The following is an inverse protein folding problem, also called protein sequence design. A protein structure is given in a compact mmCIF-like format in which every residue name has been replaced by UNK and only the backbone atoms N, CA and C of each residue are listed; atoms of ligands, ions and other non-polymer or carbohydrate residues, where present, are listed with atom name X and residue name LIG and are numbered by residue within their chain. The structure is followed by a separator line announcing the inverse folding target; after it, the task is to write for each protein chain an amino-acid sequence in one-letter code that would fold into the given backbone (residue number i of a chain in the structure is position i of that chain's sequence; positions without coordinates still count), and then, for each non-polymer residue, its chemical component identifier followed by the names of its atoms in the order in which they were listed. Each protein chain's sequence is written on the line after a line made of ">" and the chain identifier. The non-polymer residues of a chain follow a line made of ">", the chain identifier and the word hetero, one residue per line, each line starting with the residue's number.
data_IF_881830684010
#
_entry.id   IF_881830684010
#
_cell.length_a   1.000
_cell.length_b   1.000
_cell.length_c   1.000
_cell.angle_alpha   90.00
_cell.angle_beta   90.00
_cell.angle_gamma   90.00
#
_symmetry.space_group_name_H-M   'P 1'
#
loop_
_entity.id
_entity.type
_entity.pdbx_description
1 polymer ?
#
# COMPACT_ATOMS: atom_id res chain seq x y z
N UNK A 1 20.75 -25.84 -28.87
CA UNK A 1 20.93 -25.68 -27.59
C UNK A 1 19.18 -24.59 -27.45
N UNK A 2 18.62 -24.76 -26.15
CA UNK A 2 17.19 -24.54 -26.18
C UNK A 2 17.53 -23.13 -25.71
N UNK A 3 16.70 -22.38 -26.30
CA UNK A 3 16.23 -20.78 -26.34
C UNK A 3 15.40 -20.41 -24.82
N UNK A 4 14.70 -21.44 -24.18
CA UNK A 4 13.45 -21.49 -23.19
C UNK A 4 13.92 -20.41 -22.10
N UNK A 5 14.94 -21.10 -21.49
CA UNK A 5 15.27 -20.60 -20.13
C UNK A 5 16.09 -19.08 -20.14
N UNK A 6 15.95 -18.49 -21.00
CA UNK A 6 16.26 -17.13 -21.63
C UNK A 6 15.14 -16.08 -21.76
N UNK A 7 14.28 -16.87 -21.72
CA UNK A 7 12.52 -16.39 -22.32
C UNK A 7 12.47 -16.18 -21.62
N UNK A 8 11.99 -17.31 -20.30
CA UNK A 8 11.31 -17.53 -18.99
C UNK A 8 12.13 -16.38 -17.82
N UNK A 9 13.08 -15.88 -18.28
CA UNK A 9 13.98 -14.62 -17.49
C UNK A 9 13.30 -13.46 -17.87
N UNK A 10 13.17 -13.39 -19.05
CA UNK A 10 13.16 -11.72 -19.72
C UNK A 10 11.20 -11.75 -19.00
N UNK A 11 10.72 -12.61 -19.03
CA UNK A 11 8.82 -12.64 -18.99
C UNK A 11 8.81 -12.29 -17.47
N UNK A 12 9.42 -12.99 -16.73
CA UNK A 12 9.60 -12.70 -15.23
C UNK A 12 9.86 -11.38 -14.66
N UNK A 13 11.32 -11.11 -15.02
CA UNK A 13 11.36 -9.40 -15.15
C UNK A 13 10.05 -8.23 -15.38
N UNK A 14 9.70 -8.88 -16.82
CA UNK A 14 8.98 -7.70 -17.17
C UNK A 14 7.39 -7.62 -16.10
N UNK A 15 7.04 -8.95 -16.02
CA UNK A 15 5.95 -8.45 -15.35
C UNK A 15 6.27 -8.31 -13.84
N UNK A 16 7.40 -8.45 -13.07
CA UNK A 16 7.15 -7.85 -11.87
C UNK A 16 7.87 -5.77 -12.12
N UNK A 17 8.72 -5.55 -12.95
CA UNK A 17 9.25 -4.73 -13.26
C UNK A 17 7.38 -3.48 -13.66
N UNK A 18 6.71 -4.22 -14.41
CA UNK A 18 5.31 -2.98 -14.71
C UNK A 18 4.39 -3.55 -13.33
N UNK A 19 4.71 -4.61 -13.08
CA UNK A 19 3.93 -4.98 -11.57
C UNK A 19 4.19 -3.33 -10.14
N UNK A 20 5.25 -3.38 -10.61
CA UNK A 20 5.62 -2.60 -9.35
C UNK A 20 5.49 -0.89 -9.97
N UNK A 21 5.34 -0.86 -11.00
CA UNK A 21 4.93 0.68 -11.60
C UNK A 21 3.33 1.19 -11.37
N UNK A 22 2.51 0.18 -11.18
CA UNK A 22 1.44 -0.05 -10.88
C UNK A 22 0.89 -0.09 -9.95
N UNK A 23 1.16 -0.06 -8.77
CA UNK A 23 1.24 -0.55 -7.31
C UNK A 23 1.38 1.09 -6.52
N UNK A 24 0.23 1.36 -5.66
CA UNK A 24 -0.02 2.62 -5.60
C UNK A 24 0.22 2.59 -3.95
N UNK A 25 0.25 1.92 -3.12
CA UNK A 25 0.27 1.62 -1.68
C UNK A 25 1.23 1.02 -1.50
N UNK A 26 1.90 0.17 -1.65
CA UNK A 26 3.16 -0.20 -1.80
C UNK A 26 4.51 0.37 -1.85
N UNK A 27 4.69 1.04 -2.42
CA UNK A 27 5.65 2.49 -2.68
C UNK A 27 5.75 3.49 -1.60
N UNK A 28 4.96 3.54 -0.56
CA UNK A 28 4.35 3.92 0.57
C UNK A 28 4.81 3.18 1.75
N UNK A 29 5.18 2.22 1.74
CA UNK A 29 4.89 0.84 3.45
C UNK A 29 6.20 0.72 3.11
N UNK A 30 7.11 -0.03 4.52
CA UNK A 30 8.00 0.02 4.91
C UNK A 30 8.62 -1.32 4.61
N UNK A 31 9.87 -1.50 4.24
CA UNK A 31 10.22 -2.77 3.34
C UNK A 31 11.62 -2.89 4.10
N UNK A 32 11.64 -2.51 5.12
CA UNK A 32 13.52 -2.92 6.01
C UNK A 32 13.34 -4.26 6.39
N UNK A 33 12.03 -5.34 6.37
CA UNK A 33 12.10 -6.26 6.89
C UNK A 33 11.82 -7.43 5.72
N UNK A 34 11.85 -7.12 4.61
CA UNK A 34 11.78 -7.82 3.51
C UNK A 34 12.99 -8.93 3.32
N UNK A 35 14.53 -8.63 3.91
CA UNK A 35 15.70 -9.58 4.10
C UNK A 35 15.19 -10.63 4.72
N UNK A 36 14.47 -10.47 5.75
CA UNK A 36 14.14 -11.47 6.97
C UNK A 36 13.37 -12.36 6.28
N UNK A 37 12.22 -12.25 5.71
CA UNK A 37 10.78 -12.58 4.65
C UNK A 37 11.30 -13.82 4.12
N UNK A 38 12.45 -13.70 3.41
CA UNK A 38 12.77 -14.89 2.76
C UNK A 38 13.15 -16.07 2.98
N UNK A 39 13.26 -16.05 4.42
CA UNK A 39 13.85 -17.28 4.65
C UNK A 39 12.72 -17.86 5.74
N UNK A 40 11.59 -17.33 6.03
CA UNK A 40 10.26 -17.77 7.03
C UNK A 40 9.19 -17.21 6.64
N UNK A 41 8.05 -17.69 6.84
CA UNK A 41 6.51 -17.37 6.71
C UNK A 41 6.00 -15.95 7.90
N UNK A 42 6.82 -15.94 8.80
CA UNK A 42 6.62 -14.98 9.78
C UNK A 42 8.04 -14.09 10.02
N UNK A 43 8.00 -12.73 10.20
CA UNK A 43 9.01 -11.81 10.54
C UNK A 43 8.36 -11.42 12.28
N UNK A 44 9.80 -11.42 12.83
CA UNK A 44 9.42 -10.77 14.24
C UNK A 44 10.09 -9.30 14.12
N UNK A 45 8.85 -8.05 14.73
CA UNK A 45 9.36 -6.70 14.06
C UNK A 45 9.67 -6.41 15.83
N UNK A 46 10.47 -6.19 16.24
CA UNK A 46 11.06 -5.78 18.00
C UNK A 46 10.61 -4.47 17.84
N UNK A 47 9.37 -4.05 18.78
CA UNK A 47 9.27 -2.64 18.89
C UNK A 47 10.09 -2.24 20.31
N UNK A 48 10.51 -1.23 20.19
CA UNK A 48 11.51 -1.32 21.58
C UNK A 48 10.45 0.40 22.32
N UNK A 49 10.17 -0.13 23.35
CA UNK A 49 9.55 1.01 24.38
C UNK A 49 9.97 2.00 24.63
N UNK A 50 9.73 3.04 24.46
CA UNK A 50 10.10 4.82 24.89
C UNK A 50 10.63 4.99 26.41
N UNK A 51 11.87 4.95 26.49
CA UNK A 51 12.52 5.18 27.95
C UNK A 51 11.88 6.48 28.31
N UNK A 52 11.74 6.38 29.38
CA UNK A 52 11.19 8.13 30.23
C UNK A 52 12.38 8.77 30.20
N UNK A 53 12.42 9.82 29.77
CA UNK A 53 13.49 11.04 30.06
C UNK A 53 13.06 11.86 31.27
N UNK A 54 14.08 11.34 32.39
CA UNK A 54 13.78 12.53 33.46
C UNK A 54 15.32 13.38 33.33
N UNK A 55 14.31 14.71 34.17
CA UNK A 55 15.51 15.70 34.46
C UNK A 55 16.39 15.37 35.29
N UNK A 56 17.69 15.35 35.28
CA UNK A 56 18.90 15.43 36.65
C UNK A 56 19.11 16.33 37.29
N UNK A 57 18.98 16.36 38.81
CA UNK A 57 19.28 17.91 39.46
C UNK A 57 20.66 17.16 40.16
N UNK A 58 21.91 18.06 39.93
CA UNK A 58 23.09 17.82 40.36
C UNK A 58 23.02 17.78 42.36
N UNK A 59 23.55 16.55 42.36
CA UNK A 59 23.42 16.09 43.71
C UNK A 59 22.78 15.71 44.48
N UNK A 60 21.38 14.95 43.39
CA UNK A 60 20.14 13.77 43.64
C UNK A 60 20.91 12.70 43.12
N UNK A 61 19.90 11.15 43.73
CA UNK A 61 20.79 10.12 43.03
C UNK A 61 19.79 9.80 41.78
N UNK A 62 20.39 9.45 40.77
CA UNK A 62 19.44 9.05 39.55
C UNK A 62 18.46 7.86 40.22
N UNK A 63 17.15 7.75 39.12
CA UNK A 63 16.40 6.51 39.60
C UNK A 63 17.03 5.74 38.48
N UNK A 64 16.63 4.11 39.60
CA UNK A 64 16.84 2.65 39.03
C UNK A 64 16.91 2.54 37.54
N UNK A 65 17.87 1.77 36.98
CA UNK A 65 17.91 0.75 35.39
C UNK A 65 16.09 0.85 34.98
N UNK A 66 15.74 1.56 34.34
CA UNK A 66 13.85 1.54 33.51
C UNK A 66 14.36 0.17 32.21
N UNK A 67 13.90 -1.04 32.41
CA UNK A 67 13.68 -1.92 31.53
C UNK A 67 12.63 -1.20 30.62
N UNK A 68 12.68 -1.13 29.25
CA UNK A 68 11.47 -0.64 28.41
C UNK A 68 10.80 -2.28 28.07
N UNK A 69 9.90 -2.09 27.71
CA UNK A 69 9.33 -3.10 27.38
C UNK A 69 9.13 -3.82 25.85
N UNK A 70 9.87 -4.91 25.87
CA UNK A 70 9.98 -5.60 24.29
C UNK A 70 8.36 -5.80 23.90
N UNK A 71 7.73 -5.16 23.39
CA UNK A 71 6.60 -5.64 21.90
C UNK A 71 6.82 -5.86 21.14
N UNK A 72 7.23 -7.24 20.86
CA UNK A 72 6.87 -8.02 19.67
C UNK A 72 5.73 -7.85 18.36
N UNK A 73 6.01 -7.32 17.12
CA UNK A 73 4.69 -7.23 16.62
C UNK A 73 4.87 -8.10 15.72
N UNK A 74 4.47 -9.25 15.23
CA UNK A 74 5.05 -10.50 14.22
C UNK A 74 4.03 -10.15 12.55
N UNK A 75 4.46 -9.86 11.56
CA UNK A 75 4.23 -9.85 10.19
C UNK A 75 4.35 -11.31 9.60
N UNK A 76 3.23 -12.13 9.19
CA UNK A 76 2.88 -12.88 8.63
C UNK A 76 3.00 -12.66 7.24
N UNK A 77 3.31 -13.85 6.37
CA UNK A 77 2.89 -13.83 4.73
C UNK A 77 1.88 -15.13 4.54
N UNK A 78 0.90 -14.34 4.42
CA UNK A 78 -0.22 -15.19 4.56
C UNK A 78 -1.35 -14.97 3.18
N UNK A 79 -0.59 -14.51 2.18
CA UNK A 79 -1.51 -14.14 0.87
C UNK A 79 -0.49 -14.87 0.04
N UNK A 80 -1.32 -15.32 -0.73
CA UNK A 80 -0.96 -16.57 -1.68
C UNK A 80 -1.88 -16.61 -3.18
N UNK A 81 -1.38 -15.28 -4.01
CA UNK A 81 -1.93 -15.40 -4.93
C UNK A 81 -1.55 -15.97 -6.42
N UNK A 82 -2.27 -16.23 -7.32
CA UNK A 82 -1.39 -17.01 -8.10
C UNK A 82 -2.31 -17.15 -9.42
N UNK A 83 -2.01 -17.50 -10.54
CA UNK A 83 -2.31 -17.16 -12.12
C UNK A 83 -1.77 -18.48 -12.96
N UNK A 84 -2.42 -18.60 -13.67
CA UNK A 84 -2.48 -19.50 -14.96
C UNK A 84 -3.30 -19.75 -15.67
N UNK A 85 -2.56 -19.69 -17.11
CA UNK A 85 -3.07 -19.11 -18.65
C UNK A 85 -2.17 -19.75 -19.11
N UNK A 86 -3.17 -19.85 -20.42
CA UNK A 86 -2.56 -21.07 -21.71
C UNK A 86 -2.70 -20.25 -22.84
N UNK A 87 -2.09 -20.82 -23.72
CA UNK A 87 -2.65 -20.17 -25.06
C UNK A 87 -2.57 -21.47 -25.95
N UNK A 88 -3.60 -21.93 -26.86
CA UNK A 88 -3.49 -22.80 -27.57
C UNK A 88 -2.30 -22.75 -29.00
N UNK A 89 -1.88 -23.79 -29.29
CA UNK A 89 -0.52 -23.23 -30.31
C UNK A 89 -1.76 -22.94 -31.56
N UNK A 90 -2.54 -23.61 -31.69
CA UNK A 90 -3.35 -23.24 -33.32
C UNK A 90 -4.29 -21.83 -33.57
N UNK A 91 -4.21 -21.40 -31.70
CA UNK A 91 -5.00 -19.98 -31.65
C UNK A 91 -3.69 -19.36 -31.94
N UNK A 92 -2.66 -19.48 -31.04
CA UNK A 92 -1.24 -18.50 -31.24
C UNK A 92 -0.55 -18.56 -33.11
N UNK A 93 -1.38 -19.54 -33.95
CA UNK A 93 -0.66 -19.40 -35.40
C UNK A 93 -1.86 -18.51 -36.12
N UNK A 94 -2.65 -18.88 -35.70
CA UNK A 94 -4.30 -17.69 -36.23
C UNK A 94 -4.20 -16.18 -35.73
N UNK A 95 -3.78 -16.38 -34.33
CA UNK A 95 -3.80 -14.61 -33.67
C UNK A 95 -2.80 -13.96 -34.18
N UNK A 96 -2.94 -12.64 -34.17
CA UNK A 96 -2.55 -11.54 -34.26
C UNK A 96 -0.95 -11.58 -33.42
N UNK A 97 0.29 -11.16 -33.84
CA UNK A 97 1.48 -11.00 -32.76
C UNK A 97 1.01 -9.84 -31.74
N UNK A 98 1.42 -10.45 -30.14
CA UNK A 98 0.49 -9.59 -29.25
C UNK A 98 -0.32 -10.22 -28.12
N UNK A 99 -0.78 -11.30 -28.47
CA UNK A 99 -1.66 -12.02 -27.38
C UNK A 99 -1.30 -12.35 -26.21
N UNK A 100 0.19 -12.42 -26.17
CA UNK A 100 0.86 -12.86 -24.71
C UNK A 100 1.36 -12.07 -24.28
N UNK A 101 1.42 -10.87 -24.94
CA UNK A 101 2.09 -9.77 -24.13
C UNK A 101 0.78 -8.65 -23.33
N UNK A 102 -0.77 -8.89 -24.10
CA UNK A 102 -1.37 -8.24 -23.54
C UNK A 102 -2.12 -9.29 -22.12
N UNK A 103 -2.07 -10.36 -22.41
CA UNK A 103 -2.64 -10.88 -21.51
C UNK A 103 -1.19 -11.18 -20.28
N UNK A 104 0.03 -10.70 -20.34
CA UNK A 104 0.54 -10.40 -19.27
C UNK A 104 0.06 -9.18 -18.52
N UNK A 105 0.10 -8.25 -19.28
CA UNK A 105 0.18 -7.29 -18.86
C UNK A 105 -1.07 -7.12 -18.23
N UNK A 106 -2.46 -7.75 -18.90
CA UNK A 106 -3.57 -7.65 -18.00
C UNK A 106 -3.28 -8.88 -16.64
N UNK A 107 -2.47 -9.89 -16.57
CA UNK A 107 -2.30 -10.19 -15.37
C UNK A 107 -1.58 -9.68 -14.23
N UNK A 108 -0.31 -8.90 -14.74
CA UNK A 108 0.05 -7.93 -14.09
C UNK A 108 -0.22 -7.00 -13.17
N UNK A 109 -1.45 -6.39 -13.90
CA UNK A 109 -2.82 -5.18 -13.35
C UNK A 109 -3.66 -6.34 -12.72
N UNK A 110 -4.02 -7.29 -12.55
CA UNK A 110 -4.44 -7.64 -11.73
C UNK A 110 -4.18 -8.24 -10.25
N UNK A 111 -2.82 -8.65 -10.31
CA UNK A 111 -1.99 -8.87 -9.36
C UNK A 111 -1.60 -7.46 -8.15
N UNK A 112 -1.17 -6.46 -9.43
CA UNK A 112 -1.41 -5.55 -8.86
C UNK A 112 -2.57 -5.26 -8.17
N UNK A 113 -3.50 -4.72 -8.32
CA UNK A 113 -4.66 -4.61 -8.01
C UNK A 113 -5.28 -5.41 -6.82
N UNK A 114 -5.15 -6.48 -6.93
CA UNK A 114 -5.33 -7.65 -5.52
C UNK A 114 -4.52 -7.18 -4.24
N UNK A 115 -3.00 -6.81 -4.82
CA UNK A 115 -1.81 -6.76 -3.57
C UNK A 115 -2.29 -5.12 -3.37
N UNK A 116 -3.10 -4.27 -3.89
CA UNK A 116 -3.22 -2.58 -2.98
C UNK A 116 -4.59 -2.89 -2.18
N UNK A 117 -5.45 -3.56 -2.90
CA UNK A 117 -6.66 -3.81 -1.84
C UNK A 117 -6.61 -4.93 -0.98
N UNK A 118 -6.10 -5.30 -0.76
CA UNK A 118 -5.14 -6.59 0.54
C UNK A 118 -4.49 -4.95 1.67
N UNK A 119 -3.44 -4.12 1.09
CA UNK A 119 -2.68 -3.38 2.07
C UNK A 119 -3.99 -2.41 1.93
N UNK A 120 -4.89 -1.70 1.23
CA UNK A 120 -5.86 -1.35 1.84
C UNK A 120 -6.62 -1.30 2.86
N UNK A 121 -7.13 -2.46 2.29
CA UNK A 121 -7.74 -3.69 3.74
C UNK A 121 -6.83 -3.87 5.15
N UNK A 122 -5.75 -4.05 4.95
CA UNK A 122 -4.92 -4.05 6.39
C UNK A 122 -4.74 -2.72 6.79
N UNK A 123 -4.85 -1.61 6.33
CA UNK A 123 -4.74 -0.55 6.55
C UNK A 123 -5.86 0.30 7.72
N UNK A 124 -6.95 0.15 6.59
CA UNK A 124 -8.21 0.03 6.94
C UNK A 124 -8.70 -0.69 8.37
N UNK A 125 -8.31 -1.91 8.68
CA UNK A 125 -8.83 -2.50 9.60
C UNK A 125 -7.80 -2.58 10.92
N UNK A 126 -6.45 -2.16 10.50
CA UNK A 126 -5.37 -2.16 11.46
C UNK A 126 -5.17 -0.47 12.22
N UNK A 127 -5.81 0.32 11.86
CA UNK A 127 -6.34 1.62 12.66
C UNK A 127 -6.52 1.08 14.19
N UNK A 128 -6.39 1.81 15.49
CA UNK A 128 -6.55 1.51 16.55
C UNK A 128 -7.23 2.96 17.29
N UNK A 129 -8.13 2.83 18.00
CA UNK A 129 -8.90 3.75 18.68
C UNK A 129 -8.88 5.17 18.25
N UNK A 130 -8.58 6.25 18.66
CA UNK A 130 -9.07 7.42 17.73
C UNK A 130 -8.39 7.51 16.47
N UNK A 131 -7.93 6.73 15.96
CA UNK A 131 -7.17 6.72 14.91
C UNK A 131 -8.58 6.05 13.48
N UNK A 132 -9.39 6.07 13.97
CA UNK A 132 -10.65 6.02 13.20
C UNK A 132 -12.10 6.70 13.11
N UNK A 133 -12.11 7.61 12.23
CA UNK A 133 -13.27 8.19 12.09
C UNK A 133 -14.59 7.75 12.55
N UNK A 134 -15.61 8.26 13.03
CA UNK A 134 -17.06 8.11 12.46
C UNK A 134 -17.51 7.84 11.46
N UNK A 135 -18.01 7.15 10.44
CA UNK A 135 -18.90 7.22 9.82
C UNK A 135 -19.36 8.59 9.69
N UNK A 136 -19.39 9.05 8.73
CA UNK A 136 -19.61 10.76 8.33
C UNK A 136 -19.91 10.83 6.32
N UNK A 137 -21.44 11.30 6.13
CA UNK A 137 -21.77 11.65 4.79
C UNK A 137 -20.89 12.73 4.74
N UNK A 138 -20.33 12.40 3.41
CA UNK A 138 -19.71 13.53 3.19
C UNK A 138 -20.31 14.56 1.63
N UNK A 139 -20.84 15.33 1.96
CA UNK A 139 -21.63 15.70 0.73
C UNK A 139 -20.93 17.04 -0.11
N UNK A 140 -20.09 17.80 0.23
CA UNK A 140 -19.24 19.04 -0.02
C UNK A 140 -17.85 18.98 -0.10
N UNK A 141 -17.36 20.16 -0.42
CA UNK A 141 -15.76 19.46 -0.50
C UNK A 141 -15.14 20.08 0.96
N UNK A 142 -16.32 21.10 1.58
CA UNK A 142 -15.67 21.71 2.68
C UNK A 142 -15.91 20.83 3.67
N UNK A 143 -16.82 19.61 3.67
CA UNK A 143 -16.56 18.77 4.62
C UNK A 143 -15.93 17.95 4.04
N UNK A 144 -15.13 17.44 2.79
CA UNK A 144 -13.76 16.70 2.70
C UNK A 144 -12.75 17.12 3.39
N UNK A 145 -12.60 18.76 3.07
CA UNK A 145 -11.51 19.29 3.52
C UNK A 145 -10.90 18.87 5.21
N UNK A 146 -12.39 18.99 6.11
CA UNK A 146 -12.52 18.98 6.99
C UNK A 146 -11.84 17.92 7.89
N UNK A 147 -12.69 16.40 6.86
CA UNK A 147 -11.96 15.24 7.27
C UNK A 147 -10.62 15.30 6.97
N UNK A 148 -10.26 15.54 6.49
CA UNK A 148 -8.85 15.47 6.27
C UNK A 148 -7.74 16.57 7.11
N UNK A 149 -8.13 17.22 7.47
CA UNK A 149 -7.58 18.34 8.27
C UNK A 149 -7.32 17.48 9.75
N UNK A 150 -9.06 17.24 10.46
CA UNK A 150 -8.88 16.23 11.32
C UNK A 150 -8.12 14.81 11.54
N UNK A 151 -8.00 14.64 10.47
CA UNK A 151 -6.82 13.59 10.64
C UNK A 151 -5.21 14.06 10.72
N UNK A 152 -5.03 15.43 10.17
CA UNK A 152 -3.31 15.38 10.21
C UNK A 152 -3.49 16.47 11.64
N UNK A 153 -4.95 16.47 12.72
CA UNK A 153 -4.28 17.13 13.84
C UNK A 153 -4.12 15.60 14.50
N UNK A 154 -5.03 14.98 14.27
CA UNK A 154 -4.78 13.37 15.06
C UNK A 154 -3.15 13.02 14.74
N UNK A 155 -2.94 13.16 13.37
CA UNK A 155 -1.12 12.58 13.93
C UNK A 155 -0.35 13.54 14.08
N UNK A 156 -0.73 14.99 13.88
CA UNK A 156 0.63 15.60 14.84
C UNK A 156 0.78 15.96 16.11
N UNK A 157 -0.59 15.51 16.64
CA UNK A 157 -0.97 14.77 18.39
C UNK A 157 -0.49 14.27 18.78
N UNK A 158 -0.33 13.08 17.59
CA UNK A 158 1.15 11.63 18.07
C UNK A 158 2.41 12.06 17.21
N UNK A 159 2.40 12.91 17.56
CA UNK A 159 4.32 13.58 16.87
C UNK A 159 4.64 13.27 15.64
N UNK A 160 3.56 13.06 14.94
CA UNK A 160 4.22 13.26 13.14
C UNK A 160 4.38 14.50 13.05
N UNK A 161 5.52 15.01 11.66
CA UNK A 161 5.70 16.36 11.67
C UNK A 161 6.22 16.51 10.17
N UNK A 162 6.07 17.51 9.82
CA UNK A 162 5.86 18.16 8.54
C UNK A 162 7.04 17.62 7.65
N UNK A 163 8.36 16.97 8.23
CA UNK A 163 8.95 16.04 8.08
C UNK A 163 8.98 15.08 7.59
N UNK A 164 7.96 14.00 8.38
CA UNK A 164 7.61 13.02 7.46
C UNK A 164 6.56 12.66 6.77
N UNK A 165 7.36 11.76 5.90
CA UNK A 165 6.18 11.23 4.30
C UNK A 165 5.32 10.54 4.29
N UNK A 166 4.29 11.93 4.57
CA UNK A 166 2.54 11.06 4.83
C UNK A 166 2.02 11.52 3.39
N UNK A 167 1.10 9.79 3.30
CA UNK A 167 0.71 10.06 2.19
C UNK A 167 -0.89 10.01 2.64
N UNK A 168 -2.13 10.49 1.40
CA UNK A 168 -3.10 10.18 1.69
C UNK A 168 -3.84 9.76 0.50
N UNK A 169 -4.67 8.58 1.08
CA UNK A 169 -5.42 7.52 -0.33
C UNK A 169 -6.53 8.36 -0.25
N UNK A 170 -6.82 8.17 -1.73
CA UNK A 170 -8.64 9.11 -1.83
C UNK A 170 -9.11 8.14 -2.78
N UNK A 171 -10.68 7.76 -2.72
CA UNK A 171 -11.60 7.53 -3.36
C UNK A 171 -11.55 8.65 -4.80
N UNK A 172 -11.88 8.28 -5.80
CA UNK A 172 -12.54 9.11 -7.15
C UNK A 172 -13.54 10.01 -6.96
N UNK A 173 -14.62 9.90 -5.59
CA UNK A 173 -15.30 10.75 -5.58
C UNK A 173 -14.92 11.39 -4.66
N UNK A 174 -14.54 10.70 -3.48
CA UNK A 174 -13.88 11.98 -2.48
C UNK A 174 -13.18 13.22 -3.16
N UNK A 175 -12.01 12.32 -3.95
CA UNK A 175 -10.74 13.05 -4.26
C UNK A 175 -11.56 14.51 -5.25
N UNK A 176 -12.65 14.23 -6.10
CA UNK A 176 -13.76 15.13 -6.48
C UNK A 176 -14.04 16.16 -6.21
N UNK A 177 -14.94 16.14 -4.90
CA UNK A 177 -15.08 17.26 -4.06
C UNK A 177 -13.82 17.57 -3.01
N UNK A 178 -12.82 17.25 -2.95
CA UNK A 178 -11.54 17.40 -2.37
C UNK A 178 -10.95 19.01 -3.44
N UNK A 179 -10.53 18.52 -4.84
CA UNK A 179 -10.23 19.04 -5.39
C UNK A 179 -11.24 20.52 -5.94
N UNK A 180 -12.38 20.28 -5.84
CA UNK A 180 -13.17 21.70 -5.79
C UNK A 180 -13.34 22.59 -4.85
N UNK A 181 -12.78 22.00 -3.36
CA UNK A 181 -12.65 23.05 -2.31
C UNK A 181 -11.23 23.51 -2.27
N UNK A 182 -10.42 23.03 -3.22
CA UNK A 182 -9.15 23.69 -3.16
C UNK A 182 -8.90 24.42 -4.51
N UNK A 183 -9.98 24.43 -5.38
CA UNK A 183 -9.49 24.89 -6.69
C UNK A 183 -10.67 26.79 -5.92
N UNK A 184 -11.12 26.17 -5.17
CA UNK A 184 -12.12 27.64 -4.73
C UNK A 184 -11.05 28.50 -3.22
N UNK A 185 -10.35 28.05 -3.01
CA UNK A 185 -8.92 27.96 -1.98
C UNK A 185 -8.07 29.61 -2.74
N UNK A 186 -7.69 29.78 -3.90
CA UNK A 186 -6.90 29.91 -4.64
C UNK A 186 -5.43 30.01 -3.91
N UNK A 187 -5.05 29.27 -4.01
CA UNK A 187 -3.39 28.84 -3.49
C UNK A 187 -2.43 28.78 -4.44
N UNK A 188 -1.14 29.04 -3.68
CA UNK A 188 0.05 28.84 -4.69
C UNK A 188 0.17 27.76 -5.92
N UNK A 189 -1.21 26.63 -5.88
CA UNK A 189 -0.47 25.66 -6.51
C UNK A 189 -1.54 25.26 -7.77
N UNK A 190 -1.97 26.76 -8.28
CA UNK A 190 -2.43 26.95 -9.84
C UNK A 190 -1.80 26.11 -10.53
N UNK A 191 -0.80 26.15 -10.68
CA UNK A 191 0.18 24.93 -11.66
C UNK A 191 -0.38 23.30 -11.96
N UNK A 192 -0.16 23.25 -10.48
CA UNK A 192 -1.03 21.76 -10.41
C UNK A 192 -2.46 21.39 -10.80
N UNK A 193 -2.96 22.44 -9.99
CA UNK A 193 -4.35 22.57 -10.68
C UNK A 193 -5.22 22.77 -11.87
N UNK A 194 -4.18 23.64 -12.39
CA UNK A 194 -4.05 23.53 -14.36
C UNK A 194 -4.53 22.21 -14.94
N UNK A 195 -3.25 21.37 -14.23
CA UNK A 195 -3.25 19.84 -14.95
C UNK A 195 -3.90 18.73 -14.41
N UNK A 196 -5.22 19.72 -13.03
CA UNK A 196 -6.23 18.36 -12.69
C UNK A 196 -5.23 17.34 -11.81
N UNK A 197 -4.46 17.39 -11.37
CA UNK A 197 -3.41 16.89 -10.25
C UNK A 197 -3.28 17.76 -8.84
N UNK A 198 -3.55 17.22 -7.93
CA UNK A 198 -3.41 17.41 -6.38
C UNK A 198 -2.40 16.62 -6.37
N UNK A 199 -0.93 17.34 -6.41
CA UNK A 199 0.14 16.78 -6.10
C UNK A 199 0.51 16.71 -4.27
N UNK A 200 0.19 17.94 -3.51
CA UNK A 200 0.84 18.16 -2.54
C UNK A 200 -0.45 18.81 -1.11
N UNK A 201 -0.77 17.94 -0.26
CA UNK A 201 -1.41 18.72 0.54
C UNK A 201 -0.82 18.99 1.91
N UNK A 202 -0.51 19.82 2.58
CA UNK A 202 -0.04 20.05 3.90
C UNK A 202 1.31 19.35 3.99
N UNK A 203 2.05 19.18 3.13
CA UNK A 203 3.88 18.33 2.65
C UNK A 203 3.30 16.96 2.48
N UNK A 204 1.90 16.57 2.38
CA UNK A 204 1.55 15.20 2.00
C UNK A 204 1.06 14.68 0.34
N UNK A 205 1.50 13.34 0.19
CA UNK A 205 2.02 13.87 -1.25
C UNK A 205 -0.49 13.20 -1.24
N UNK A 206 -0.69 13.38 -2.17
CA UNK A 206 -2.37 12.84 -2.50
C UNK A 206 -2.57 12.03 -3.80
N UNK A 207 -2.90 10.92 -3.05
CA UNK A 207 -3.33 9.75 -4.44
C UNK A 207 -4.40 9.17 -4.40
N UNK A 208 -4.80 9.15 -5.93
CA UNK A 208 -6.09 8.39 -5.97
C UNK A 208 -6.19 7.05 -6.38
N UNK A 209 -6.83 6.11 -5.71
CA UNK A 209 -7.12 4.92 -5.59
C UNK A 209 -8.52 4.11 -5.64
N UNK A 210 -8.43 3.37 -6.56
CA UNK A 210 -10.03 2.39 -6.52
C UNK A 210 -9.67 1.24 -6.10
N UNK A 211 -8.75 1.08 -5.50
CA UNK A 211 -8.96 0.08 -4.29
C UNK A 211 -8.67 0.11 -2.89
N UNK A 212 -9.14 1.46 -2.47
CA UNK A 212 -9.56 1.45 -1.02
C UNK A 212 -10.50 0.69 -0.81
N UNK A 213 -10.51 0.14 0.43
CA UNK A 213 -11.45 -0.92 1.41
C UNK A 213 -12.93 -0.21 1.43
N UNK A 214 -13.85 -1.20 1.03
CA UNK A 214 -15.31 -0.23 1.50
C UNK A 214 -16.06 -1.44 2.55
N UNK A 215 -16.63 -1.45 3.15
CA UNK A 215 -17.24 -2.14 3.95
C UNK A 215 -18.82 -2.42 3.57
N UNK A 216 -19.12 -1.66 2.72
CA UNK A 216 -20.63 -2.18 2.25
C UNK A 216 -21.45 -0.90 2.62
N UNK A 217 -20.83 0.01 3.10
CA UNK A 217 -21.56 1.76 3.43
C UNK A 217 -20.21 2.55 3.48
N UNK A 218 -19.38 2.52 3.52
CA UNK A 218 -18.29 3.22 3.97
C UNK A 218 -17.31 3.32 3.56
N UNK A 219 -16.44 4.33 2.63
CA UNK A 219 -15.13 4.20 2.14
C UNK A 219 -14.23 4.37 2.79
N UNK A 220 -13.35 3.77 3.42
CA UNK A 220 -12.22 4.07 3.99
C UNK A 220 -10.69 4.70 2.89
N UNK A 221 -11.18 6.42 3.99
CA UNK A 221 -10.30 6.94 3.33
C UNK A 221 -8.88 6.87 3.80
N UNK A 222 -7.20 6.85 3.17
CA UNK A 222 -6.79 6.50 4.63
C UNK A 222 -5.54 7.62 4.38
N UNK A 223 -5.20 8.01 5.34
CA UNK A 223 -4.03 9.03 5.60
C UNK A 223 -3.02 7.86 6.54
N UNK A 224 -1.61 7.63 6.11
CA UNK A 224 -0.66 7.75 6.97
C UNK A 224 1.03 7.92 6.59
N UNK A 225 1.74 7.97 7.39
CA UNK A 225 2.84 7.54 7.28
C UNK A 225 3.64 6.51 6.17
N UNK A 226 4.94 6.98 5.78
CA UNK A 226 5.46 5.54 5.15
C UNK A 226 6.18 4.65 6.08
N UNK A 227 6.32 4.71 7.71
CA UNK A 227 6.41 3.81 8.69
C UNK A 227 5.22 2.99 9.31
N UNK A 228 3.61 3.57 9.56
CA UNK A 228 3.00 3.27 9.28
C UNK A 228 2.76 1.49 9.20
N UNK A 229 2.43 1.37 8.03
CA UNK A 229 2.88 -0.35 7.68
C UNK A 229 3.86 -0.57 7.10
N UNK A 230 4.18 -1.87 7.49
CA UNK A 230 5.60 -2.79 6.98
C UNK A 230 5.11 -3.47 6.20
N UNK A 231 5.63 -4.16 5.14
CA UNK A 231 5.65 -4.62 3.61
C UNK A 231 6.37 -5.86 3.48
N UNK A 232 6.19 -7.08 3.39
CA UNK A 232 7.34 -7.92 2.61
C UNK A 232 6.52 -8.78 1.36
N UNK A 233 7.85 -8.96 0.46
CA UNK A 233 7.36 -9.89 -0.73
C UNK A 233 8.21 -11.44 -0.04
N UNK A 234 7.09 -11.84 -0.09
CA UNK A 234 7.60 -13.61 0.34
C UNK A 234 8.54 -14.32 -1.46
N UNK A 235 8.04 -15.18 -2.11
CA UNK A 235 8.20 -15.80 -3.52
C UNK A 235 7.12 -15.43 -4.16
N UNK A 236 8.25 -14.74 -5.02
CA UNK A 236 7.66 -14.60 -6.83
C UNK A 236 8.59 -15.56 -7.66
N UNK A 237 7.21 -16.36 -7.91
CA UNK A 237 7.85 -17.72 -8.88
C UNK A 237 6.68 -17.94 -10.60
N UNK A 238 7.35 -17.72 -11.53
CA UNK A 238 6.76 -17.62 -12.23
C UNK A 238 7.66 -18.99 -13.41
N UNK A 239 6.73 -19.97 -13.78
CA UNK A 239 7.36 -21.23 -14.50
C UNK A 239 6.21 -21.11 -15.67
N UNK A 240 7.03 -21.20 -17.05
CA UNK A 240 6.30 -21.38 -18.39
C UNK A 240 6.37 -23.02 -18.29
N UNK A 241 5.29 -23.86 -18.96
CA UNK A 241 5.28 -25.05 -18.82
C UNK A 241 4.11 -25.39 -20.03
N UNK A 242 4.08 -26.60 -20.91
CA UNK A 242 3.32 -27.12 -21.65
C UNK A 242 2.71 -28.10 -20.88
N UNK A 243 1.38 -28.34 -20.68
CA UNK A 243 0.13 -29.29 -20.22
C UNK A 243 0.57 -30.76 -20.82
N UNK A 244 0.50 -31.46 -19.92
CA UNK A 244 0.38 -33.40 -20.72
C UNK A 244 -0.38 -33.50 -21.72
N UNK A 245 -1.49 -33.12 -21.43
CA UNK A 245 -2.88 -33.15 -21.98
C UNK A 245 -3.97 -32.51 -23.43
N UNK A 246 -2.93 -31.51 -23.79
CA UNK A 246 -3.11 -30.27 -24.46
C UNK A 246 -1.84 -29.20 -25.30
N UNK A 247 -2.01 -29.47 -26.28
CA UNK A 247 -1.06 -28.80 -27.37
C UNK A 247 -1.09 -27.23 -26.87
N UNK A 248 -0.52 -26.84 -25.79
CA UNK A 248 -1.08 -25.23 -25.39
C UNK A 248 0.43 -24.50 -24.70
N UNK A 249 0.65 -23.70 -25.15
CA UNK A 249 2.31 -23.32 -23.77
C UNK A 249 1.28 -22.67 -23.02
N UNK A 250 1.68 -22.70 -21.62
CA UNK A 250 0.74 -21.68 -20.11
C UNK A 250 1.80 -21.45 -19.63
N UNK A 251 1.53 -20.85 -18.40
CA UNK A 251 2.49 -19.81 -17.38
C UNK A 251 1.35 -19.93 -16.63
N UNK A 252 2.50 -20.02 -15.29
CA UNK A 252 1.79 -20.27 -14.02
C UNK A 252 2.39 -18.99 -13.18
N UNK A 253 2.21 -18.43 -12.30
CA UNK A 253 2.59 -17.26 -11.53
C UNK A 253 2.56 -17.43 -9.96
N UNK A 254 3.28 -17.83 -9.47
CA UNK A 254 2.38 -17.08 -7.45
C UNK A 254 3.57 -16.16 -6.94
N UNK A 255 2.70 -14.96 -7.07
CA UNK A 255 2.97 -13.76 -5.81
C UNK A 255 2.23 -14.38 -4.25
N UNK A 256 3.63 -14.29 -3.49
CA UNK A 256 3.49 -14.01 -2.08
C UNK A 256 3.37 -12.92 -1.38
N UNK A 257 2.78 -12.52 -0.01
CA UNK A 257 3.33 -11.52 0.20
C UNK A 257 2.37 -11.32 1.95
N UNK A 258 3.09 -10.30 2.43
CA UNK A 258 2.29 -9.62 3.92
C UNK A 258 2.35 -8.61 4.43
N UNK A 259 1.45 -8.08 4.52
CA UNK A 259 1.33 -6.43 5.68
C UNK A 259 0.87 -6.70 6.65
N UNK A 260 1.66 -5.93 7.53
CA UNK A 260 1.07 -5.45 9.27
C UNK A 260 1.07 -3.94 9.24
N UNK A 261 0.15 -3.53 10.06
CA UNK A 261 0.09 -2.23 10.77
C UNK A 261 1.46 -2.40 11.81
N UNK A 262 2.62 -1.59 12.02
CA UNK A 262 3.55 -1.51 12.74
C UNK A 262 3.42 -0.41 14.05
N UNK A 263 2.68 0.89 13.19
CA UNK A 263 2.80 2.28 14.03
C UNK A 263 1.36 2.37 13.96
N UNK A 264 0.14 2.14 14.69
CA UNK A 264 -1.22 2.54 14.57
C UNK A 264 -1.43 4.11 14.84
N UNK A 265 -0.19 4.57 15.96
CA UNK A 265 -0.90 5.88 15.73
C UNK A 265 -0.06 7.04 14.62
N UNK A 266 0.10 6.04 13.35
CA UNK A 266 0.94 7.05 12.74
C UNK A 266 -0.15 6.76 10.95
N UNK A 267 -1.30 6.18 11.68
CA UNK A 267 -2.41 5.92 10.77
C UNK A 267 -3.69 6.51 10.80
N UNK A 268 -4.58 7.21 9.90
CA UNK A 268 -5.58 7.40 10.59
C UNK A 268 -6.20 7.22 9.49
N UNK A 269 -7.82 6.64 9.58
CA UNK A 269 -8.43 5.79 8.59
C UNK A 269 -9.95 7.06 9.03
N UNK A 270 -10.27 7.50 7.48
CA UNK A 270 -12.25 8.59 7.47
C UNK A 270 -12.71 7.44 6.89
N UNK A 271 -14.14 6.94 7.61
CA UNK A 271 -15.32 6.28 7.22
C UNK A 271 -15.99 7.23 6.53
N UNK A 272 -16.44 7.56 5.36
CA UNK A 272 -17.10 8.17 4.50
C UNK A 272 -18.32 7.70 3.49
N UNK A 273 -18.56 8.09 3.36
CA UNK A 273 -20.04 7.78 2.22
C UNK A 273 -20.52 9.25 1.83
N UNK A 274 -21.37 9.22 0.58
CA UNK A 274 -21.96 9.89 -0.03
C UNK A 274 -23.56 10.54 0.62
#
# INVERSE_FOLDING_TARGET
>A
MSYANFKETIWSKYIQHEKEKLLTFKPDCDYKFEGEAKQGKQVKILGVGRPTIKKYVPGTEIDGVETPEDNAIYLNIDQYDYFNYGVDNIDKAQSKEGLMEALAEETTRGLAEAEDAYLAKVAATGAEGDGIAASTAITTGANAKKAIDNAFEYLWNNGVTTKDKVTIYLTPWFYLLFQDKLVELKTQNDGLLAKGVLGLYNSANVKMSNQLHNDGTDDHIIVKTSKAIACCNGIDKLEPYSPEKSFMDAIKGLNTYGAKVVRPKELYVIKAHR
#
